data_IF_460373188892
#
_entry.id   IF_460373188892
#
_cell.length_a   1.000
_cell.length_b   1.000
_cell.length_c   1.000
_cell.angle_alpha   90.00
_cell.angle_beta   90.00
_cell.angle_gamma   90.00
#
_symmetry.space_group_name_H-M   'P 1'
#
loop_
_entity.id
_entity.type
_entity.pdbx_description
1 polymer ?
#
# COMPACT_ATOMS: atom_id res chain seq x y z
N UNK A 1 -4.04 -19.16 -17.95
CA UNK A 1 -4.65 -18.28 -16.80
C UNK A 1 -3.76 -17.10 -16.28
N UNK A 2 -4.62 -16.08 -16.73
CA UNK A 2 -3.88 -14.68 -16.58
C UNK A 2 -3.12 -14.74 -15.22
N UNK A 3 -2.14 -14.43 -15.05
CA UNK A 3 -1.23 -14.20 -13.44
C UNK A 3 -1.92 -12.62 -13.13
N UNK A 4 -1.66 -12.22 -11.73
CA UNK A 4 -1.35 -11.30 -11.45
C UNK A 4 -0.51 -10.52 -11.76
N UNK A 5 -0.61 -9.54 -12.94
CA UNK A 5 0.92 -8.52 -13.23
C UNK A 5 1.26 -7.12 -12.75
N UNK A 6 1.94 -6.62 -12.43
CA UNK A 6 2.61 -5.20 -11.83
C UNK A 6 2.59 -4.48 -12.89
N UNK A 7 2.04 -3.10 -13.00
CA UNK A 7 1.89 -2.68 -14.54
C UNK A 7 1.96 -1.02 -14.17
N UNK A 8 2.12 -0.40 -15.10
CA UNK A 8 2.08 0.92 -15.37
C UNK A 8 0.47 1.83 -15.20
N UNK A 9 0.32 2.67 -14.22
CA UNK A 9 -1.46 3.37 -14.34
C UNK A 9 -1.02 4.37 -15.32
N UNK A 10 -2.14 3.90 -16.28
CA UNK A 10 -2.08 4.65 -17.64
C UNK A 10 -2.07 6.40 -17.44
N UNK A 11 -3.05 6.59 -15.93
CA UNK A 11 -3.84 8.10 -15.55
C UNK A 11 -2.52 8.54 -15.12
N UNK A 12 -1.70 7.80 -14.01
CA UNK A 12 -1.49 8.77 -12.95
C UNK A 12 0.29 8.17 -12.63
N UNK A 13 0.30 7.06 -13.98
CA UNK A 13 1.83 6.62 -13.96
C UNK A 13 2.51 6.45 -12.53
N UNK A 14 1.46 6.29 -11.91
CA UNK A 14 1.65 4.97 -10.51
C UNK A 14 1.87 3.61 -10.90
N UNK A 15 2.21 2.44 -9.92
CA UNK A 15 1.90 1.72 -9.69
C UNK A 15 0.02 0.90 -9.61
N UNK A 16 0.14 0.26 -10.73
CA UNK A 16 -1.02 -0.45 -10.44
C UNK A 16 -1.08 -2.27 -11.23
N UNK A 17 -2.16 -3.02 -10.85
CA UNK A 17 -2.13 -4.29 -10.43
C UNK A 17 -3.33 -4.74 -11.40
N UNK A 18 -2.98 -5.72 -12.53
CA UNK A 18 -3.78 -6.68 -13.59
C UNK A 18 -3.97 -7.70 -13.09
N UNK A 19 -5.36 -8.17 -12.78
CA UNK A 19 -5.87 -9.42 -11.95
C UNK A 19 -7.16 -9.53 -13.11
N UNK A 20 -7.35 -11.13 -12.92
CA UNK A 20 -8.56 -11.46 -13.64
C UNK A 20 -9.30 -11.81 -12.63
N UNK A 21 -11.16 -10.83 -13.40
CA UNK A 21 -11.91 -10.65 -11.80
C UNK A 21 -12.69 -12.33 -12.18
N UNK A 22 -13.96 -12.63 -11.54
CA UNK A 22 -14.64 -14.03 -11.05
C UNK A 22 -15.58 -14.81 -12.44
N UNK A 23 -15.83 -13.35 -13.60
CA UNK A 23 -16.11 -13.79 -15.26
C UNK A 23 -14.57 -14.08 -16.20
N UNK A 24 -13.54 -13.93 -15.48
CA UNK A 24 -12.72 -14.10 -16.20
C UNK A 24 -12.21 -13.02 -17.18
N UNK A 25 -12.25 -11.73 -17.14
CA UNK A 25 -12.28 -10.28 -17.61
C UNK A 25 -10.76 -9.93 -16.52
N UNK A 26 -10.04 -9.00 -17.30
CA UNK A 26 -8.99 -8.25 -17.02
C UNK A 26 -9.78 -7.04 -15.85
N UNK A 27 -9.26 -6.92 -14.49
CA UNK A 27 -9.86 -6.10 -13.43
C UNK A 27 -8.65 -5.37 -13.44
N UNK A 28 -8.00 -3.93 -13.13
CA UNK A 28 -6.67 -2.73 -13.59
C UNK A 28 -7.74 -2.36 -11.69
N UNK A 29 -6.41 -2.78 -11.28
CA UNK A 29 -6.43 -1.69 -9.98
C UNK A 29 -5.29 -0.96 -9.44
N UNK A 30 -5.61 0.69 -9.58
CA UNK A 30 -4.72 1.65 -8.58
C UNK A 30 -5.22 2.48 -7.68
N UNK A 31 -3.99 2.20 -7.34
CA UNK A 31 -4.27 2.82 -5.99
C UNK A 31 -4.69 3.81 -5.52
N UNK A 32 -3.75 4.80 -6.42
CA UNK A 32 -4.27 6.52 -6.40
C UNK A 32 -6.00 6.72 -7.65
N UNK A 33 -6.06 6.03 -8.41
CA UNK A 33 -7.32 6.58 -9.74
C UNK A 33 -8.29 5.26 -9.38
N UNK A 34 -7.58 4.67 -8.49
CA UNK A 34 -9.01 3.04 -8.23
C UNK A 34 -9.59 2.32 -9.28
N UNK A 35 -9.70 2.06 -9.56
CA UNK A 35 -10.52 0.38 -10.25
C UNK A 35 -10.76 0.85 -11.58
N UNK A 36 -10.27 0.05 -12.46
CA UNK A 36 -11.23 0.04 -14.17
C UNK A 36 -11.28 -1.10 -14.55
N UNK A 37 -12.56 -1.47 -14.41
CA UNK A 37 -13.49 -2.86 -15.06
C UNK A 37 -13.76 -2.66 -16.53
N UNK A 38 -13.12 -3.14 -17.39
CA UNK A 38 -13.67 -2.86 -18.91
C UNK A 38 -13.98 -4.55 -19.06
N UNK A 39 -14.92 -4.97 -19.45
CA UNK A 39 -15.32 -5.94 -19.90
C UNK A 39 -14.50 -6.64 -21.37
N UNK A 40 -14.68 -7.87 -22.00
CA UNK A 40 -14.37 -8.27 -23.38
C UNK A 40 -12.54 -8.42 -23.54
N UNK A 41 -12.56 -8.74 -24.88
CA UNK A 41 -10.93 -9.31 -25.38
C UNK A 41 -10.20 -7.81 -25.85
N UNK A 42 -10.86 -7.02 -25.99
CA UNK A 42 -9.98 -5.16 -26.68
C UNK A 42 -9.87 -4.20 -25.15
N UNK A 43 -10.31 -5.08 -23.64
CA UNK A 43 -9.93 -4.44 -22.81
C UNK A 43 -8.89 -5.27 -22.47
N UNK A 44 -8.87 -7.00 -22.23
CA UNK A 44 -7.66 -7.62 -21.74
C UNK A 44 -6.47 -7.35 -22.61
N UNK A 45 -6.20 -6.70 -24.15
CA UNK A 45 -5.51 -6.98 -24.55
C UNK A 45 -4.88 -5.40 -24.10
N UNK A 46 -5.79 -4.27 -24.13
CA UNK A 46 -5.28 -3.37 -23.76
C UNK A 46 -4.76 -3.57 -22.46
N UNK A 47 -4.86 -3.57 -21.06
CA UNK A 47 -4.66 -4.38 -19.99
C UNK A 47 -2.86 -5.14 -20.16
N UNK A 48 -2.65 -6.18 -21.34
CA UNK A 48 -1.57 -6.88 -21.52
C UNK A 48 -0.48 -6.00 -21.99
N UNK A 49 -0.75 -4.69 -23.08
CA UNK A 49 -0.25 -3.21 -23.90
C UNK A 49 0.14 -2.41 -22.67
N UNK A 50 -0.09 -2.94 -21.52
CA UNK A 50 0.67 -1.46 -20.43
C UNK A 50 2.01 -2.24 -19.60
N UNK A 51 2.59 -1.25 -19.43
CA UNK A 51 4.12 -1.51 -19.28
C UNK A 51 4.03 -2.24 -17.92
N UNK A 52 4.70 -3.65 -18.19
CA UNK A 52 5.28 -4.60 -17.18
C UNK A 52 5.78 -3.49 -16.15
N UNK A 53 5.83 -3.71 -14.93
CA UNK A 53 7.14 -3.01 -13.82
C UNK A 53 7.72 -4.47 -13.22
N UNK A 54 7.59 -5.44 -13.42
CA UNK A 54 7.86 -6.88 -13.22
C UNK A 54 9.59 -6.11 -12.88
N UNK A 55 10.44 -6.34 -11.47
CA UNK A 55 11.80 -5.97 -11.47
C UNK A 55 12.39 -6.47 -11.55
N UNK A 56 13.56 -6.61 -12.55
CA UNK A 56 14.74 -7.31 -12.60
C UNK A 56 15.14 -7.30 -11.49
N UNK A 57 15.56 -8.31 -10.58
CA UNK A 57 16.34 -8.26 -9.29
C UNK A 57 17.22 -6.87 -8.93
N UNK A 58 17.43 -6.03 -7.69
CA UNK A 58 18.32 -5.00 -7.75
C UNK A 58 18.95 -5.56 -7.65
N UNK A 59 20.48 -5.24 -8.06
CA UNK A 59 22.08 -5.62 -7.82
C UNK A 59 22.34 -5.65 -6.33
N UNK A 60 23.03 -7.02 -5.95
CA UNK A 60 22.81 -7.04 -4.15
C UNK A 60 24.16 -5.90 -3.87
N UNK A 61 23.64 -5.10 -2.74
CA UNK A 61 24.72 -4.45 -2.73
C UNK A 61 25.88 -5.11 -2.36
N UNK A 62 26.86 -5.08 -2.47
CA UNK A 62 28.66 -5.89 -2.26
C UNK A 62 28.81 -5.16 -1.08
N UNK A 63 28.58 -5.94 -0.13
CA UNK A 63 29.00 -6.04 1.38
C UNK A 63 30.80 -6.24 1.57
N UNK A 64 31.44 -5.27 1.11
CA UNK A 64 32.65 -4.68 2.01
C UNK A 64 32.52 -4.26 3.02
N UNK A 65 32.58 -5.07 3.98
CA UNK A 65 33.20 -4.20 5.29
C UNK A 65 34.82 -3.69 5.29
N UNK A 66 35.36 -2.79 6.37
CA UNK A 66 35.86 -3.51 8.02
C UNK A 66 35.56 -2.20 8.31
N UNK A 67 35.01 -2.68 9.80
CA UNK A 67 34.88 -1.96 10.96
C UNK A 67 35.93 -0.92 11.25
N UNK A 68 35.61 -0.25 11.99
CA UNK A 68 36.59 0.75 13.48
C UNK A 68 35.53 1.96 13.88
N UNK A 69 35.02 1.67 15.05
CA UNK A 69 35.15 2.20 16.57
C UNK A 69 34.32 3.52 16.29
N UNK A 70 33.25 3.09 17.76
CA UNK A 70 33.42 4.57 18.74
C UNK A 70 33.53 6.02 18.05
N UNK A 71 32.33 6.41 18.26
CA UNK A 71 31.53 8.08 18.76
C UNK A 71 30.02 7.77 19.72
N UNK A 72 29.87 6.86 20.83
CA UNK A 72 30.13 7.56 22.25
C UNK A 72 29.75 9.42 21.50
N UNK A 73 28.84 9.63 21.99
CA UNK A 73 27.96 10.89 22.26
C UNK A 73 26.13 10.36 22.47
N UNK A 74 26.25 10.06 23.49
CA UNK A 74 25.72 10.32 24.77
C UNK A 74 25.23 12.33 24.79
N UNK A 75 24.39 12.83 24.69
CA UNK A 75 23.76 13.57 25.20
C UNK A 75 22.31 13.71 25.47
N UNK A 76 22.35 13.30 27.17
CA UNK A 76 21.43 13.55 27.85
C UNK A 76 20.82 14.47 27.62
N UNK A 77 19.33 14.57 27.63
CA UNK A 77 18.07 15.75 28.31
C UNK A 77 17.16 15.36 28.16
N UNK A 78 16.68 14.71 29.39
CA UNK A 78 15.53 14.72 30.67
C UNK A 78 14.11 14.64 30.45
N UNK A 79 13.40 14.19 31.20
CA UNK A 79 12.18 13.86 31.15
C UNK A 79 10.59 15.31 30.81
N UNK A 80 10.14 15.04 30.36
CA UNK A 80 8.10 15.54 30.51
C UNK A 80 7.87 14.76 31.14
N UNK A 81 7.04 15.32 32.47
CA UNK A 81 6.41 14.28 33.10
C UNK A 81 4.90 13.91 32.56
N UNK A 82 4.46 12.44 32.97
CA UNK A 82 3.52 12.05 33.33
C UNK A 82 2.46 12.64 34.11
N UNK A 83 1.12 13.41 33.53
CA UNK A 83 -0.06 13.64 33.78
C UNK A 83 -0.98 12.47 33.43
N UNK A 84 -1.17 11.53 34.21
CA UNK A 84 -2.38 10.50 34.52
C UNK A 84 -3.37 11.71 35.10
N UNK A 85 -4.43 11.76 34.37
CA UNK A 85 -6.40 12.21 34.74
C UNK A 85 -6.99 12.31 33.85
N UNK A 86 -7.58 11.65 33.55
CA UNK A 86 -9.14 12.24 33.24
C UNK A 86 -9.59 11.24 32.23
N UNK A 87 -10.56 10.45 32.22
CA UNK A 87 -11.77 9.81 31.64
C UNK A 87 -11.10 8.86 30.39
N UNK A 88 -11.75 7.34 29.94
CA UNK A 88 -11.66 7.03 29.21
C UNK A 88 -12.76 7.35 28.35
N UNK A 89 -12.69 8.21 27.40
CA UNK A 89 -13.72 8.43 26.36
C UNK A 89 -14.14 6.98 25.76
N UNK A 90 -15.25 6.79 25.93
CA UNK A 90 -16.28 5.42 25.83
C UNK A 90 -16.51 5.52 24.20
N UNK A 91 -15.72 4.51 23.43
CA UNK A 91 -16.33 4.27 22.13
C UNK A 91 -17.34 3.86 21.91
N UNK A 92 -18.01 3.52 22.96
CA UNK A 92 -19.36 2.93 22.92
C UNK A 92 -20.75 4.13 22.83
N UNK A 93 -20.24 5.64 23.26
CA UNK A 93 -21.52 6.72 22.67
C UNK A 93 -22.27 6.35 21.34
N UNK A 94 -21.13 6.45 20.52
CA UNK A 94 -21.77 6.71 18.83
C UNK A 94 -22.39 5.22 18.59
N UNK A 95 -22.29 4.33 19.47
CA UNK A 95 -23.38 2.79 18.94
C UNK A 95 -24.84 3.03 19.36
N UNK A 96 -24.90 3.80 20.62
CA UNK A 96 -26.48 3.95 21.32
C UNK A 96 -27.04 5.30 20.68
N UNK A 97 -26.44 6.06 19.44
CA UNK A 97 -26.95 6.94 18.64
C UNK A 97 -27.87 6.33 17.51
N UNK A 98 -27.35 4.89 17.23
CA UNK A 98 -27.82 4.59 15.89
C UNK A 98 -28.98 3.29 16.37
N UNK A 99 -29.08 3.24 17.79
CA UNK A 99 -29.73 1.62 18.29
C UNK A 99 -30.94 2.68 18.73
N UNK A 100 -31.51 3.40 19.09
CA UNK A 100 -32.95 4.04 19.70
C UNK A 100 -33.55 4.61 18.75
N UNK A 101 -34.03 3.79 17.39
CA UNK A 101 -35.04 4.03 16.28
C UNK A 101 -36.49 3.42 16.99
N UNK A 102 -37.61 4.03 16.95
CA UNK A 102 -38.61 4.02 17.44
C UNK A 102 -39.15 2.59 17.20
#
# INVERSE_FOLDING_TARGET
MCEEKRVQCPACLGVAFVKPNRLGDAFLTCSTCGPWNGRGPKFRAWCESLPSLDSKPVPEPEKEGPTVAEQLRETESEPVPETETGDGDTQEDWLEAWGRGE
#
